data_IF_358960751233
#
_entry.id   IF_358960751233
#
_cell.length_a   1.000
_cell.length_b   1.000
_cell.length_c   1.000
_cell.angle_alpha   90.00
_cell.angle_beta   90.00
_cell.angle_gamma   90.00
#
_symmetry.space_group_name_H-M   'P 1'
#
loop_
_entity.id
_entity.type
_entity.pdbx_description
1 polymer ?
#
# COMPACT_ATOMS: atom_id res chain seq x y z
N UNK A 1 -27.88 -9.38 4.10
CA UNK A 1 -27.16 -8.48 4.72
C UNK A 1 -26.25 -7.33 4.14
N UNK A 2 -26.41 -6.04 4.31
CA UNK A 2 -25.87 -5.08 2.90
C UNK A 2 -23.75 -5.76 2.89
N UNK A 3 -23.51 -5.77 1.50
CA UNK A 3 -22.35 -6.15 1.67
C UNK A 3 -20.89 -4.77 2.16
N UNK A 4 -20.17 -5.81 3.01
CA UNK A 4 -18.83 -4.76 3.28
C UNK A 4 -18.38 -4.06 2.37
N UNK A 5 -18.75 -4.21 1.20
CA UNK A 5 -17.86 -3.54 0.16
C UNK A 5 -18.84 -1.91 -0.10
N UNK A 6 -20.26 -2.49 0.13
CA UNK A 6 -20.62 -0.84 -0.03
C UNK A 6 -20.51 0.07 0.78
N UNK A 7 -20.39 0.30 1.96
CA UNK A 7 -19.81 0.68 2.78
C UNK A 7 -18.70 1.79 2.83
N UNK A 8 -18.00 0.95 2.29
CA UNK A 8 -16.40 1.92 1.94
C UNK A 8 -16.81 2.92 0.64
N UNK A 9 -17.62 2.62 -0.14
CA UNK A 9 -18.06 3.51 -1.15
C UNK A 9 -18.24 4.87 -0.85
N UNK A 10 -18.66 5.14 0.02
CA UNK A 10 -19.30 6.55 0.07
C UNK A 10 -18.36 7.74 1.63
N UNK A 11 -17.44 7.61 0.16
CA UNK A 11 -16.55 9.04 0.65
C UNK A 11 -17.66 9.93 -0.22
N UNK A 12 -17.63 10.54 0.53
CA UNK A 12 -18.44 11.82 0.38
C UNK A 12 -18.73 12.83 -1.31
N UNK A 13 -17.48 12.87 -2.00
CA UNK A 13 -16.81 13.19 -2.75
C UNK A 13 -16.31 12.83 -3.65
N UNK A 14 -16.02 11.41 -3.80
CA UNK A 14 -15.12 10.95 -4.71
C UNK A 14 -16.13 9.35 -5.32
N UNK A 15 -15.72 8.97 -6.85
CA UNK A 15 -16.18 7.88 -6.73
C UNK A 15 -14.96 6.99 -7.39
N UNK A 16 -15.37 5.77 -6.23
CA UNK A 16 -14.53 4.75 -6.14
C UNK A 16 -14.75 3.24 -6.54
N UNK A 17 -14.45 2.69 -7.81
CA UNK A 17 -15.14 1.38 -8.44
C UNK A 17 -13.63 0.48 -7.62
N UNK A 18 -14.44 -0.42 -7.01
CA UNK A 18 -13.43 -1.86 -6.32
C UNK A 18 -13.81 -2.63 -7.10
N UNK A 19 -12.90 -3.42 -7.91
CA UNK A 19 -13.10 -4.63 -8.37
C UNK A 19 -11.68 -5.56 -7.82
N UNK A 20 -12.10 -6.41 -6.84
CA UNK A 20 -10.91 -7.95 -6.58
C UNK A 20 -10.95 -8.75 -7.46
N UNK A 21 -9.69 -8.91 -8.12
CA UNK A 21 -9.07 -10.13 -8.41
C UNK A 21 -8.71 -11.09 -7.91
N UNK A 22 -8.49 -12.32 -8.06
CA UNK A 22 -7.46 -13.75 -8.11
C UNK A 22 -6.59 -14.30 -8.87
N UNK A 23 -5.61 -14.02 -8.32
CA UNK A 23 -4.25 -14.46 -9.81
C UNK A 23 -3.78 -15.58 -9.33
N UNK A 24 -2.40 -16.27 -10.16
CA UNK A 24 -1.91 -17.45 -9.56
C UNK A 24 -0.78 -17.27 -8.79
N UNK A 25 -0.98 -16.74 -8.12
CA UNK A 25 -0.23 -16.30 -6.61
C UNK A 25 -0.48 -17.26 -5.08
N UNK A 26 0.67 -17.73 -4.69
CA UNK A 26 0.04 -18.29 -3.06
C UNK A 26 0.10 -17.45 -1.95
N UNK A 27 0.64 -15.67 -2.28
CA UNK A 27 0.14 -14.81 -1.27
C UNK A 27 0.37 -13.55 -1.69
N UNK A 28 0.45 -12.67 -0.79
CA UNK A 28 0.11 -11.50 -1.35
C UNK A 28 -0.95 -10.46 -1.90
N UNK A 29 -1.10 -9.18 -1.83
CA UNK A 29 -1.87 -8.43 -2.06
C UNK A 29 -1.19 -7.20 -3.14
N UNK A 30 -1.49 -7.09 -4.11
CA UNK A 30 -1.18 -6.38 -5.54
C UNK A 30 -2.73 -5.42 -5.55
N UNK A 31 -2.15 -3.79 -5.47
CA UNK A 31 -3.22 -2.77 -6.04
C UNK A 31 -2.83 -1.97 -7.02
N UNK A 32 -3.68 -1.81 -7.66
CA UNK A 32 -3.79 -0.91 -8.70
C UNK A 32 -4.31 0.27 -8.62
N UNK A 33 -4.43 1.07 -8.61
CA UNK A 33 -5.54 1.97 -8.22
C UNK A 33 -5.08 3.30 -9.36
N UNK A 34 -6.23 3.70 -10.19
CA UNK A 34 -6.45 4.60 -11.47
C UNK A 34 -6.78 6.17 -10.68
N UNK A 35 -6.04 6.68 -10.50
CA UNK A 35 -6.82 8.09 -10.42
C UNK A 35 -6.65 9.62 -11.49
N UNK A 36 -7.57 9.49 -11.60
CA UNK A 36 -7.85 11.21 -12.00
C UNK A 36 -7.74 12.72 -11.19
N UNK A 37 -7.09 13.67 -11.37
CA UNK A 37 -6.81 14.70 -10.33
C UNK A 37 -7.99 15.87 -11.11
N UNK A 38 -8.49 16.87 -10.30
CA UNK A 38 -8.86 17.95 -11.09
C UNK A 38 -8.03 19.03 -12.07
N UNK A 39 -7.00 18.94 -11.27
CA UNK A 39 -5.95 19.46 -11.18
C UNK A 39 -4.64 19.27 -11.99
N UNK A 40 -4.09 19.72 -13.09
CA UNK A 40 -2.61 19.30 -13.45
C UNK A 40 -1.37 19.17 -12.47
N UNK A 41 -1.16 17.88 -11.99
CA UNK A 41 -0.27 17.41 -11.31
C UNK A 41 0.84 17.06 -12.14
N UNK A 42 2.55 17.37 -11.63
CA UNK A 42 3.58 16.74 -11.29
C UNK A 42 3.90 15.52 -11.21
N UNK A 43 4.84 14.78 -12.15
CA UNK A 43 5.18 13.40 -11.56
C UNK A 43 6.66 14.11 -9.71
N UNK A 44 6.85 14.97 -10.09
CA UNK A 44 7.62 15.45 -8.73
C UNK A 44 6.65 15.95 -7.95
N UNK A 45 5.21 16.38 -8.05
CA UNK A 45 4.78 17.13 -6.72
C UNK A 45 4.62 15.52 -5.86
N UNK A 46 3.85 14.99 -6.91
CA UNK A 46 3.05 13.98 -6.01
C UNK A 46 4.28 12.74 -5.83
N UNK A 47 5.43 12.67 -6.37
CA UNK A 47 6.28 11.69 -5.56
C UNK A 47 6.84 12.53 -4.44
N UNK A 48 7.08 13.62 -4.10
CA UNK A 48 7.54 14.36 -3.11
C UNK A 48 6.15 14.10 -2.36
N UNK A 49 4.84 14.27 -2.20
CA UNK A 49 3.75 14.06 -1.19
C UNK A 49 3.99 12.91 -1.05
N UNK A 50 4.05 11.63 -1.66
CA UNK A 50 3.98 10.33 -1.32
C UNK A 50 5.49 10.14 -0.24
N UNK A 51 6.61 10.26 -0.60
CA UNK A 51 7.00 10.40 0.16
C UNK A 51 7.16 11.33 1.61
N UNK A 52 7.00 12.60 1.88
CA UNK A 52 6.56 13.72 2.96
C UNK A 52 5.49 13.04 3.62
N UNK A 53 4.78 11.90 3.07
CA UNK A 53 3.32 11.30 3.56
C UNK A 53 3.84 10.15 4.74
N UNK A 54 4.94 9.35 3.80
CA UNK A 54 5.35 8.11 4.46
C UNK A 54 6.77 8.15 4.86
N UNK A 55 7.12 9.41 5.27
CA UNK A 55 8.60 9.69 5.67
C UNK A 55 8.71 8.99 7.10
N UNK A 56 7.54 8.76 8.49
CA UNK A 56 7.65 8.34 9.48
C UNK A 56 7.50 7.09 9.42
N UNK A 57 6.75 6.34 8.24
CA UNK A 57 6.58 4.83 8.42
C UNK A 57 7.77 4.02 7.99
N UNK A 58 8.11 3.13 8.76
CA UNK A 58 9.22 2.07 9.02
C UNK A 58 9.39 1.09 8.15
N UNK A 59 8.04 0.64 7.01
CA UNK A 59 8.09 -0.49 6.67
C UNK A 59 7.22 0.21 5.16
N UNK A 60 6.78 1.49 4.86
CA UNK A 60 6.01 1.80 3.89
C UNK A 60 7.83 2.14 2.74
N UNK A 61 7.54 1.86 1.74
CA UNK A 61 9.09 1.96 0.69
C UNK A 61 8.05 2.67 -0.71
N UNK A 62 9.04 3.68 -0.81
CA UNK A 62 8.31 4.40 -2.22
C UNK A 62 9.53 3.67 -3.38
N UNK A 63 8.83 3.01 -4.84
CA UNK A 63 9.75 2.10 -5.52
C UNK A 63 9.60 2.48 -7.11
N UNK A 64 10.29 2.44 -7.87
CA UNK A 64 9.78 2.63 -9.43
C UNK A 64 8.98 1.66 -9.47
N UNK A 65 9.03 0.80 -9.56
CA UNK A 65 8.19 -0.65 -9.31
C UNK A 65 7.83 -1.04 -8.22
N UNK A 66 6.34 -2.11 -8.23
CA UNK A 66 6.24 -2.80 -7.61
C UNK A 66 6.04 -4.65 -8.19
N UNK A 67 6.89 -5.47 -6.78
CA UNK A 67 7.03 -6.43 -7.19
C UNK A 67 6.75 -7.68 -5.97
N UNK A 68 5.49 -8.48 -5.74
CA UNK A 68 5.06 -9.25 -4.44
C UNK A 68 6.27 -10.05 -4.37
N UNK A 69 7.42 -10.67 -5.06
CA UNK A 69 8.39 -11.14 -4.74
C UNK A 69 9.56 -10.17 -3.58
N UNK A 70 9.25 -8.98 -3.38
CA UNK A 70 9.89 -8.03 -2.28
C UNK A 70 9.62 -7.93 -0.88
N UNK A 71 8.15 -8.31 -0.83
CA UNK A 71 7.60 -7.72 0.38
C UNK A 71 6.79 -9.31 0.87
N UNK A 72 6.66 -10.20 0.24
CA UNK A 72 6.57 -11.51 0.64
C UNK A 72 6.94 -12.27 1.89
N UNK A 73 6.70 -12.39 2.86
CA UNK A 73 7.00 -13.30 4.15
C UNK A 73 7.77 -11.81 4.91
N UNK A 74 7.49 -10.64 4.41
CA UNK A 74 8.16 -9.13 5.20
C UNK A 74 6.80 -8.33 5.89
N UNK A 75 7.01 -7.07 6.51
CA UNK A 75 6.28 -6.24 6.79
C UNK A 75 6.23 -5.28 6.30
N UNK A 76 7.14 -4.89 4.81
CA UNK A 76 7.13 -4.25 4.01
C UNK A 76 5.63 -4.05 3.13
N UNK A 77 5.68 -2.38 2.67
CA UNK A 77 4.53 -2.43 1.76
C UNK A 77 5.60 -1.70 0.65
N UNK A 78 5.60 -1.89 -0.69
CA UNK A 78 6.33 -1.44 -1.64
C UNK A 78 5.13 -0.25 -2.63
N UNK A 79 5.05 0.64 -2.74
CA UNK A 79 4.43 1.52 -3.53
C UNK A 79 5.06 2.81 -4.88
N UNK A 80 4.51 2.23 -5.82
CA UNK A 80 4.83 2.77 -7.30
C UNK A 80 3.87 3.72 -7.63
N UNK A 81 4.40 4.98 -8.54
CA UNK A 81 3.75 5.70 -9.04
C UNK A 81 4.40 5.56 -10.48
N UNK A 82 3.17 5.84 -12.01
CA UNK A 82 3.42 5.94 -12.77
C UNK A 82 2.12 7.10 -13.77
N UNK A 83 2.51 7.91 -14.47
CA UNK A 83 1.91 8.70 -15.16
C UNK A 83 1.57 8.40 -16.78
N UNK A 84 0.11 8.13 -17.03
CA UNK A 84 -0.36 8.61 -18.26
C UNK A 84 -0.21 10.18 -18.64
N UNK A 85 -0.61 10.74 -17.76
CA UNK A 85 -0.50 12.55 -18.26
C UNK A 85 -0.40 13.17 -16.88
N UNK A 86 -0.68 14.32 -17.16
CA UNK A 86 -0.72 15.68 -16.58
C UNK A 86 -1.90 15.51 -14.94
N UNK A 87 -2.91 14.62 -15.70
CA UNK A 87 -3.96 14.35 -14.99
C UNK A 87 -4.27 13.17 -14.34
N UNK A 88 -3.54 12.44 -15.25
CA UNK A 88 -3.88 10.54 -14.86
C UNK A 88 -2.86 9.69 -15.01
N UNK A 89 -2.72 9.32 -13.44
CA UNK A 89 -1.67 8.70 -13.01
C UNK A 89 -1.96 7.36 -12.24
N UNK A 90 -1.22 6.36 -11.94
CA UNK A 90 -1.51 4.90 -11.54
C UNK A 90 -0.82 4.75 -10.27
N UNK A 91 -0.82 4.28 -9.06
CA UNK A 91 -0.58 4.09 -7.86
C UNK A 91 -0.52 2.59 -7.64
N UNK A 92 0.56 2.16 -7.66
CA UNK A 92 0.56 0.52 -7.39
C UNK A 92 1.13 0.21 -6.03
N UNK A 93 0.29 -0.82 -5.49
CA UNK A 93 1.31 -1.13 -3.95
C UNK A 93 0.99 -2.09 -3.94
N UNK A 94 1.83 -2.78 -3.35
CA UNK A 94 2.04 -4.90 -2.81
C UNK A 94 2.64 -4.79 -1.48
N UNK A 95 2.03 -5.68 -1.09
CA UNK A 95 2.21 -6.17 0.51
C UNK A 95 1.95 -7.63 0.63
N UNK A 96 2.72 -8.23 1.73
CA UNK A 96 2.05 -9.71 2.42
C UNK A 96 0.73 -9.61 3.26
N UNK A 97 -0.13 -10.33 2.37
CA UNK A 97 -1.29 -10.68 2.91
C UNK A 97 -1.84 -11.17 4.39
N UNK A 98 -0.54 -11.91 4.61
CA UNK A 98 -0.49 -12.19 6.41
C UNK A 98 0.47 -11.59 7.41
N UNK A 99 1.56 -11.17 6.84
CA UNK A 99 2.41 -10.37 7.78
C UNK A 99 1.87 -8.76 7.79
N UNK A 100 1.79 -8.04 6.84
CA UNK A 100 1.03 -6.76 6.53
C UNK A 100 -0.11 -6.63 6.78
N UNK A 101 -0.45 -7.21 5.98
CA UNK A 101 -2.27 -7.42 5.80
C UNK A 101 -2.77 -7.62 7.09
N UNK A 102 -2.26 -8.57 8.18
CA UNK A 102 -2.63 -8.53 9.16
C UNK A 102 -1.36 -9.20 10.35
N UNK A 103 -0.68 -9.96 10.64
CA UNK A 103 -0.09 -10.32 11.44
C UNK A 103 0.76 -8.93 12.42
N UNK A 104 1.91 -8.70 10.89
CA UNK A 104 3.03 -8.04 11.11
C UNK A 104 2.19 -6.41 11.57
N UNK A 105 0.89 -6.15 10.83
CA UNK A 105 0.26 -4.90 11.62
C UNK A 105 -0.38 -5.07 12.61
N UNK A 106 -0.88 -5.94 13.33
CA UNK A 106 -1.29 -6.34 14.47
C UNK A 106 0.18 -5.97 15.98
N UNK A 107 1.20 -6.44 15.01
CA UNK A 107 2.58 -6.46 16.24
C UNK A 107 2.50 -4.66 16.15
N UNK A 108 2.81 -4.29 14.88
CA UNK A 108 2.75 -2.59 14.75
C UNK A 108 2.42 -2.02 15.77
N UNK A 109 1.04 -1.91 15.63
CA UNK A 109 -0.48 -1.29 16.15
C UNK A 109 0.28 -1.56 18.14
N UNK A 110 0.57 -2.56 18.38
CA UNK A 110 0.72 -3.15 19.87
C UNK A 110 1.86 -2.31 19.94
N UNK A 111 2.72 -2.45 19.13
CA UNK A 111 4.46 -1.69 19.58
C UNK A 111 3.87 0.00 19.31
N UNK A 112 2.67 0.51 18.52
CA UNK A 112 2.37 1.89 19.17
C UNK A 112 2.01 2.23 20.15
N UNK A 113 1.07 1.12 20.59
CA UNK A 113 -0.25 1.41 22.06
C UNK A 113 1.00 1.36 23.40
N UNK A 114 1.82 0.56 23.12
CA UNK A 114 2.81 0.27 24.27
C UNK A 114 3.74 1.00 24.38
N UNK A 115 3.58 2.50 23.38
CA UNK A 115 5.09 2.77 23.61
C UNK A 115 6.80 2.73 23.27
N UNK A 116 6.26 1.54 22.32
CA UNK A 116 7.43 0.91 22.15
C UNK A 116 7.90 1.19 20.40
N UNK A 117 9.07 0.97 19.84
CA UNK A 117 10.24 1.54 18.66
C UNK A 117 8.95 0.65 17.81
N UNK A 118 7.98 1.18 16.66
CA UNK A 118 7.02 0.47 15.83
C UNK A 118 7.73 -0.51 14.68
N UNK A 119 8.95 -0.62 15.07
CA UNK A 119 9.41 -1.61 14.03
C UNK A 119 9.72 -2.97 15.33
N UNK A 120 9.45 -2.95 16.40
CA UNK A 120 10.61 -3.60 17.12
C UNK A 120 9.46 -5.47 16.66
N UNK A 121 10.64 -6.12 16.84
CA UNK A 121 10.00 -7.70 16.43
C UNK A 121 9.99 -7.74 15.36
N UNK A 122 9.70 -6.63 13.80
CA UNK A 122 9.41 -6.85 12.38
C UNK A 122 10.25 -6.91 11.37
N UNK A 123 11.45 -5.35 11.51
CA UNK A 123 12.99 -5.68 10.69
C UNK A 123 13.19 -6.74 10.63
N UNK A 124 13.69 -7.98 10.85
CA UNK A 124 14.34 -8.86 11.07
C UNK A 124 13.58 -9.85 10.12
N UNK A 125 12.22 -9.73 9.53
CA UNK A 125 11.18 -10.25 8.50
C UNK A 125 11.82 -10.10 6.92
N UNK A 126 12.57 -10.80 6.44
CA UNK A 126 13.28 -10.64 4.77
C UNK A 126 12.40 -11.64 3.86
N UNK A 127 12.41 -10.63 3.14
CA UNK A 127 11.61 -11.21 2.08
C UNK A 127 11.59 -13.13 1.67
N UNK A 128 10.57 -13.32 1.65
CA UNK A 128 11.17 -14.66 1.07
C UNK A 128 10.77 -15.36 -0.39
N UNK A 129 11.59 -15.59 -1.01
CA UNK A 129 11.16 -15.85 -2.60
C UNK A 129 10.83 -17.02 -2.47
N UNK A 130 9.20 -16.95 -3.21
CA UNK A 130 8.76 -18.14 -3.27
C UNK A 130 8.50 -18.25 -4.99
#
# INVERSE_FOLDING_TARGET
RPNRRQRQMCIRDRTLSFVPLSGPFSRGIYLTSHIETFEDVTHESLNLSLVDCFKSSPFIRIQNNTKLSNVVGSNYCDISLSFKDQRHFVVEACLDNLVKGASGNAVECMNIIFDLDQSLGLKQMIPLYL
#
